data_IF_119398468981
#
_entry.id   IF_119398468981
#
_cell.length_a   1.000
_cell.length_b   1.000
_cell.length_c   1.000
_cell.angle_alpha   90.00
_cell.angle_beta   90.00
_cell.angle_gamma   90.00
#
_symmetry.space_group_name_H-M   'P 1'
#
loop_
_entity.id
_entity.type
_entity.pdbx_description
1 polymer ?
#
# COMPACT_ATOMS: atom_id res chain seq x y z
N UNK A 1 -9.39 16.68 -17.07
CA UNK A 1 -10.08 15.45 -16.70
C UNK A 1 -10.00 14.44 -17.87
N UNK A 2 -9.34 15.11 -19.14
CA UNK A 2 -9.17 13.33 -20.16
C UNK A 2 -8.05 12.73 -20.09
N UNK A 3 -6.75 13.46 -19.04
CA UNK A 3 -5.83 12.82 -18.93
C UNK A 3 -5.67 11.76 -17.97
N UNK A 4 -6.54 12.38 -16.82
CA UNK A 4 -6.73 11.52 -15.80
C UNK A 4 -7.12 10.43 -15.85
N UNK A 5 -8.49 10.64 -16.75
CA UNK A 5 -9.02 9.43 -17.45
C UNK A 5 -8.45 8.49 -17.90
N UNK A 6 -7.93 9.25 -18.88
CA UNK A 6 -7.20 8.08 -19.95
C UNK A 6 -5.81 7.50 -19.91
N UNK A 7 -5.02 8.09 -18.51
CA UNK A 7 -4.56 7.09 -17.42
C UNK A 7 -4.59 6.08 -16.68
N UNK A 8 -6.35 6.21 -15.83
CA UNK A 8 -6.92 5.09 -15.36
C UNK A 8 -7.66 4.38 -16.21
N UNK A 9 -8.21 4.87 -17.63
CA UNK A 9 -8.22 3.72 -18.48
C UNK A 9 -6.82 2.83 -19.01
N UNK A 10 -5.67 3.06 -19.21
CA UNK A 10 -4.59 2.48 -19.47
C UNK A 10 -4.12 1.48 -18.42
N UNK A 11 -4.50 2.00 -17.08
CA UNK A 11 -3.94 0.89 -16.08
C UNK A 11 -5.00 -0.05 -15.69
N UNK A 12 -6.14 0.05 -15.87
CA UNK A 12 -7.21 -0.74 -15.93
C UNK A 12 -7.48 -1.68 -17.54
N UNK A 13 -7.09 -1.21 -18.34
CA UNK A 13 -6.48 -2.16 -19.79
C UNK A 13 -5.28 -3.42 -19.34
N UNK A 14 -4.50 -2.72 -18.93
CA UNK A 14 -3.52 -3.89 -17.84
C UNK A 14 -3.90 -4.73 -17.18
N UNK A 15 -4.84 -4.27 -16.12
CA UNK A 15 -5.34 -4.80 -15.43
C UNK A 15 -6.40 -5.88 -15.89
N UNK A 16 -6.53 -5.77 -17.10
CA UNK A 16 -7.75 -6.76 -17.50
C UNK A 16 -6.72 -7.99 -18.48
N UNK A 17 -5.71 -7.44 -18.87
CA UNK A 17 -4.38 -8.06 -20.09
C UNK A 17 -4.41 -9.54 -18.94
N UNK A 18 -4.29 -8.89 -18.12
CA UNK A 18 -3.11 -9.38 -17.02
C UNK A 18 -4.08 -10.63 -16.27
N UNK A 19 -5.14 -10.11 -16.31
CA UNK A 19 -6.58 -10.99 -15.62
C UNK A 19 -6.71 -12.26 -16.69
N UNK A 20 -7.00 -11.91 -18.07
CA UNK A 20 -7.37 -12.72 -18.93
C UNK A 20 -6.31 -13.57 -19.43
N UNK A 21 -4.96 -13.34 -19.36
CA UNK A 21 -3.77 -14.00 -19.82
C UNK A 21 -3.36 -15.27 -18.30
N UNK A 22 -4.17 -14.67 -17.01
CA UNK A 22 -4.32 -15.84 -15.98
C UNK A 22 -5.36 -16.79 -16.59
N UNK A 23 -6.18 -16.38 -17.24
CA UNK A 23 -7.51 -17.37 -17.56
C UNK A 23 -7.56 -18.08 -18.28
N UNK A 24 -6.57 -17.60 -19.83
CA UNK A 24 -5.92 -18.95 -20.48
C UNK A 24 -4.86 -19.17 -19.77
N UNK A 25 -3.93 -19.05 -18.69
CA UNK A 25 -3.21 -20.06 -17.81
C UNK A 25 -1.92 -19.27 -18.77
N UNK A 26 -1.62 -18.16 -19.49
CA UNK A 26 -0.22 -17.79 -19.83
C UNK A 26 0.73 -17.34 -18.42
N UNK A 27 -0.70 -16.63 -17.90
CA UNK A 27 0.17 -16.43 -16.02
C UNK A 27 -0.69 -17.25 -15.20
N UNK A 28 0.25 -17.16 -14.22
CA UNK A 28 -0.43 -18.04 -13.26
C UNK A 28 0.18 -17.12 -12.06
N UNK A 29 -0.31 -17.31 -10.07
CA UNK A 29 -0.16 -16.37 -9.00
C UNK A 29 1.51 -16.92 -9.01
N UNK A 30 2.25 -18.11 -9.30
CA UNK A 30 3.33 -18.44 -9.01
C UNK A 30 4.25 -17.60 -10.04
N UNK A 31 4.21 -17.22 -11.12
CA UNK A 31 4.69 -16.57 -12.23
C UNK A 31 4.41 -14.78 -11.75
N UNK A 32 3.58 -14.38 -10.99
CA UNK A 32 3.33 -13.25 -10.33
C UNK A 32 3.97 -12.56 -9.18
N UNK A 33 3.80 -13.86 -8.28
CA UNK A 33 5.05 -13.55 -7.44
C UNK A 33 6.07 -13.91 -7.72
N UNK A 34 7.07 -14.23 -9.02
CA UNK A 34 8.28 -14.04 -9.29
C UNK A 34 8.52 -12.80 -9.92
N UNK A 35 7.03 -12.20 -10.49
CA UNK A 35 7.72 -10.73 -11.43
C UNK A 35 7.44 -9.50 -9.42
N UNK A 36 6.64 -9.78 -8.63
CA UNK A 36 6.81 -9.41 -7.77
C UNK A 36 8.00 -8.91 -6.86
N UNK A 37 8.60 -10.39 -7.26
CA UNK A 37 10.16 -10.00 -6.73
C UNK A 37 11.45 -9.14 -7.38
N UNK A 38 11.12 -9.10 -9.03
CA UNK A 38 11.71 -7.79 -10.11
C UNK A 38 11.15 -6.55 -9.22
N UNK A 39 10.14 -6.86 -9.37
CA UNK A 39 9.13 -4.77 -8.70
C UNK A 39 9.83 -4.59 -7.79
N UNK A 40 9.93 -5.63 -6.26
CA UNK A 40 10.65 -4.85 -5.17
C UNK A 40 11.81 -4.93 -5.24
N UNK A 41 12.36 -5.45 -5.82
CA UNK A 41 13.87 -5.46 -6.29
C UNK A 41 14.78 -4.59 -6.97
N UNK A 42 13.83 -4.32 -8.18
CA UNK A 42 14.89 -4.00 -9.14
C UNK A 42 13.73 -2.36 -9.71
N UNK A 43 12.61 -2.67 -9.99
CA UNK A 43 11.72 -1.59 -10.61
C UNK A 43 11.43 -0.69 -9.87
N UNK A 44 11.04 -1.06 -8.65
CA UNK A 44 10.07 -0.07 -7.70
C UNK A 44 11.67 0.84 -6.93
N UNK A 45 12.58 0.24 -6.34
CA UNK A 45 13.85 1.04 -6.03
C UNK A 45 14.08 2.25 -7.31
N UNK A 46 14.31 1.65 -8.66
CA UNK A 46 14.69 2.62 -9.35
C UNK A 46 13.42 4.12 -9.89
N UNK A 47 12.08 3.26 -9.36
CA UNK A 47 11.08 4.40 -9.64
C UNK A 47 11.42 5.09 -8.80
N UNK A 48 11.20 4.90 -7.34
CA UNK A 48 11.61 5.86 -6.43
C UNK A 48 12.50 6.59 -6.47
N UNK A 49 13.83 6.21 -6.26
CA UNK A 49 15.13 7.11 -6.89
C UNK A 49 15.12 8.27 -8.03
N UNK A 50 14.48 7.72 -9.20
CA UNK A 50 14.20 8.83 -10.12
C UNK A 50 13.30 9.64 -9.63
N UNK A 51 11.92 9.12 -8.89
CA UNK A 51 10.43 10.48 -8.83
C UNK A 51 11.27 11.26 -7.82
N UNK A 52 11.89 10.63 -7.07
CA UNK A 52 12.53 11.17 -5.51
C UNK A 52 13.95 12.53 -5.82
N UNK A 53 14.58 12.56 -6.85
CA UNK A 53 15.92 13.46 -6.95
C UNK A 53 15.59 14.88 -7.33
N UNK A 54 16.45 15.54 -6.68
CA UNK A 54 16.15 16.92 -6.57
C UNK A 54 15.35 17.36 -5.74
N UNK A 55 14.24 16.71 -5.03
CA UNK A 55 13.12 17.11 -3.89
C UNK A 55 13.85 18.08 -2.90
N UNK A 56 13.39 19.15 -2.57
CA UNK A 56 13.75 19.81 -0.95
C UNK A 56 13.21 19.45 -0.02
N UNK A 57 14.14 19.07 0.75
CA UNK A 57 13.33 18.68 2.50
C UNK A 57 12.61 19.46 2.97
N UNK A 58 11.26 19.22 2.95
CA UNK A 58 10.30 20.39 3.92
C UNK A 58 10.20 19.87 5.19
N UNK A 59 10.51 20.50 6.23
CA UNK A 59 10.20 19.47 7.67
C UNK A 59 8.64 20.06 7.89
N UNK A 60 7.95 20.76 7.31
CA UNK A 60 6.54 20.31 7.37
C UNK A 60 6.21 19.17 7.32
N UNK A 61 6.79 18.39 6.37
CA UNK A 61 6.85 17.11 5.93
C UNK A 61 6.35 15.88 6.74
N UNK A 62 7.48 16.42 8.24
CA UNK A 62 7.57 15.67 9.31
C UNK A 62 5.94 15.14 10.29
N UNK A 63 5.26 16.15 10.11
CA UNK A 63 3.78 15.71 10.59
C UNK A 63 3.35 14.34 9.33
N UNK A 64 3.55 13.68 8.19
CA UNK A 64 3.17 12.98 7.62
C UNK A 64 3.75 11.69 8.36
N UNK A 65 4.66 11.49 8.83
CA UNK A 65 5.73 10.13 9.67
C UNK A 65 4.39 10.08 10.92
N UNK A 66 4.28 11.02 11.66
CA UNK A 66 2.72 10.98 12.70
C UNK A 66 1.60 10.62 12.01
N UNK A 67 1.20 11.38 11.05
CA UNK A 67 -0.09 10.75 10.55
C UNK A 67 0.05 9.19 10.23
N UNK A 68 0.67 8.91 9.58
CA UNK A 68 1.31 7.31 9.00
C UNK A 68 1.21 6.31 10.32
N UNK A 69 1.74 6.49 11.43
CA UNK A 69 1.83 6.09 12.53
C UNK A 69 0.18 5.86 12.80
N UNK A 70 -0.21 7.28 13.61
CA UNK A 70 -1.18 7.63 13.60
C UNK A 70 -3.21 6.43 12.80
N UNK A 71 -2.92 6.52 11.88
CA UNK A 71 -3.75 5.67 11.28
C UNK A 71 -3.40 4.70 11.29
N UNK A 72 -2.54 3.93 11.21
CA UNK A 72 -2.03 2.36 11.64
C UNK A 72 -2.62 2.13 12.57
N UNK A 73 -2.29 2.81 13.53
CA UNK A 73 -3.12 2.76 15.32
C UNK A 73 -4.18 2.73 15.25
N UNK A 74 -4.89 3.92 14.73
CA UNK A 74 -6.85 3.81 14.58
C UNK A 74 -7.12 2.51 13.87
N UNK A 75 -6.68 2.26 12.87
CA UNK A 75 -7.13 1.05 12.15
C UNK A 75 -6.77 -0.29 12.95
N UNK A 76 -5.89 -0.57 13.72
CA UNK A 76 -5.37 -0.99 14.93
C UNK A 76 -6.73 -1.49 15.92
N UNK A 77 -6.75 -0.14 16.30
CA UNK A 77 -8.02 -0.37 17.45
C UNK A 77 -9.15 -0.47 17.01
N UNK A 78 -9.39 -0.07 15.65
CA UNK A 78 -11.00 -0.40 15.41
C UNK A 78 -11.09 -1.83 14.78
N UNK A 79 -10.55 -2.11 14.38
CA UNK A 79 -10.05 -3.79 14.08
C UNK A 79 -10.30 -4.97 15.77
N UNK A 80 -9.12 -4.33 16.77
CA UNK A 80 -9.41 -4.62 17.83
C UNK A 80 -10.95 -4.64 18.57
N UNK A 81 -11.39 -3.60 18.44
CA UNK A 81 -12.71 -3.10 19.20
C UNK A 81 -14.11 -3.70 18.35
N UNK A 82 -14.12 -4.22 17.02
CA UNK A 82 -15.19 -4.43 16.08
C UNK A 82 -14.94 -6.04 16.25
N UNK A 83 -14.15 -6.65 16.73
CA UNK A 83 -13.94 -8.38 16.56
C UNK A 83 -14.79 -8.65 18.07
N UNK A 84 -15.06 -9.92 17.24
CA UNK A 84 -16.34 -10.34 18.89
C UNK A 84 -15.22 -11.76 19.34
N UNK A 85 -14.19 -12.70 18.53
CA UNK A 85 -13.73 -13.56 18.89
C UNK A 85 -12.33 -13.06 18.45
N UNK A 86 -11.11 -13.69 19.34
CA UNK A 86 -9.83 -14.20 18.75
C UNK A 86 -9.54 -14.53 17.64
N UNK A 87 -9.84 -15.38 16.99
CA UNK A 87 -9.27 -15.70 15.31
C UNK A 87 -10.08 -14.23 14.39
N UNK A 88 -11.36 -13.72 14.81
CA UNK A 88 -11.67 -12.43 14.06
C UNK A 88 -11.18 -11.35 14.20
N UNK A 89 -10.52 -11.19 15.52
CA UNK A 89 -9.44 -9.97 15.90
C UNK A 89 -8.17 -10.26 15.12
N UNK A 90 -7.70 -11.43 15.20
CA UNK A 90 -6.51 -11.74 14.26
C UNK A 90 -6.56 -11.39 12.61
N UNK A 91 -7.87 -11.92 12.13
CA UNK A 91 -7.92 -11.52 10.71
C UNK A 91 -8.49 -10.20 10.36
N UNK A 92 -9.01 -9.73 11.01
CA UNK A 92 -9.34 -7.98 11.28
C UNK A 92 -8.07 -7.03 11.22
N UNK A 93 -6.99 -7.29 12.68
CA UNK A 93 -6.00 -6.75 12.86
C UNK A 93 -4.96 -6.67 11.05
N UNK A 94 -4.99 -7.84 11.10
CA UNK A 94 -3.98 -8.62 9.69
C UNK A 94 -4.64 -7.48 8.64
N UNK A 95 -5.91 -8.02 8.37
CA UNK A 95 -6.32 -7.49 6.48
C UNK A 95 -6.97 -6.00 7.01
N UNK A 96 -7.32 -5.20 8.12
CA UNK A 96 -7.47 -4.12 7.55
C UNK A 96 -6.84 -2.90 8.15
N UNK A 97 -5.27 -3.29 8.50
CA UNK A 97 -4.46 -2.40 8.70
C UNK A 97 -3.73 -2.42 7.39
N UNK A 98 -2.64 -1.34 7.71
CA UNK A 98 -1.48 -0.86 6.55
C UNK A 98 -2.43 -0.39 5.11
N UNK A 99 -1.34 -0.23 4.21
CA UNK A 99 -1.72 0.46 2.37
C UNK A 99 -0.81 -0.21 2.00
N UNK A 100 -0.94 -0.48 0.90
CA UNK A 100 -0.34 -1.03 -0.49
C UNK A 100 0.34 0.43 -1.04
N UNK A 101 1.12 0.97 -0.97
CA UNK A 101 1.65 2.10 -1.21
C UNK A 101 2.68 1.99 -2.48
N UNK A 102 3.56 1.21 -2.19
CA UNK A 102 4.84 0.73 -3.38
C UNK A 102 4.01 0.31 -4.61
N UNK A 103 3.03 -0.85 -4.54
CA UNK A 103 3.05 -1.82 -5.40
C UNK A 103 1.50 -1.09 -5.97
N UNK A 104 0.74 0.10 -5.53
CA UNK A 104 -0.46 0.63 -5.76
C UNK A 104 -0.55 1.55 -6.17
N UNK A 105 -0.45 2.63 -4.44
CA UNK A 105 -0.38 3.79 -4.96
C UNK A 105 0.67 4.46 -5.84
N UNK A 106 2.38 4.16 -6.05
CA UNK A 106 3.03 4.71 -6.31
C UNK A 106 3.02 4.29 -7.75
N UNK A 107 2.55 3.13 -7.99
CA UNK A 107 2.37 2.93 -9.75
C UNK A 107 1.23 3.38 -10.57
N UNK A 108 -0.07 3.81 -9.50
CA UNK A 108 -1.03 4.85 -9.76
C UNK A 108 -0.94 5.74 -10.40
N UNK A 109 -0.10 6.96 -9.02
CA UNK A 109 0.09 8.45 -9.12
C UNK A 109 1.58 8.88 -9.65
N UNK A 110 2.41 7.52 -10.45
CA UNK A 110 3.65 8.23 -10.77
C UNK A 110 3.67 9.55 -11.45
N UNK A 111 2.59 9.71 -12.72
CA UNK A 111 2.56 10.64 -13.71
C UNK A 111 1.50 11.73 -13.42
N UNK A 112 1.30 11.55 -12.32
CA UNK A 112 0.53 12.56 -11.39
C UNK A 112 0.57 13.54 -10.42
N UNK A 113 1.55 13.25 -9.79
CA UNK A 113 2.24 13.30 -8.35
C UNK A 113 3.37 14.75 -8.36
N UNK A 114 2.72 15.47 -7.82
CA UNK A 114 3.91 16.44 -7.47
C UNK A 114 5.35 15.48 -7.05
N UNK A 115 6.16 16.08 -6.88
CA UNK A 115 7.40 15.67 -6.18
C UNK A 115 7.01 16.21 -4.88
N UNK A 116 6.91 16.96 -4.10
CA UNK A 116 6.16 16.79 -2.58
C UNK A 116 5.59 15.96 -2.37
N UNK A 117 4.38 16.39 -3.02
CA UNK A 117 3.80 14.67 -2.71
C UNK A 117 4.36 13.38 -2.92
N UNK A 118 5.32 12.92 -3.39
CA UNK A 118 5.82 11.80 -3.67
C UNK A 118 6.85 11.73 -2.35
N UNK A 119 7.49 13.06 -1.88
CA UNK A 119 8.18 12.73 -0.98
C UNK A 119 7.68 12.36 -0.04
N UNK A 120 5.90 12.94 0.60
CA UNK A 120 5.07 13.20 1.74
C UNK A 120 4.80 11.18 1.43
N UNK A 121 4.61 10.95 0.55
CA UNK A 121 4.08 9.70 0.68
C UNK A 121 5.50 8.93 0.87
N UNK A 122 6.79 9.06 0.09
CA UNK A 122 7.80 8.22 0.76
C UNK A 122 8.08 8.03 2.45
N UNK A 123 7.84 9.45 3.44
CA UNK A 123 7.91 9.59 4.69
C UNK A 123 6.10 8.78 5.22
N UNK A 124 5.88 8.57 4.81
CA UNK A 124 4.41 7.72 5.13
C UNK A 124 4.43 6.48 5.03
N UNK A 125 5.29 5.91 3.71
CA UNK A 125 5.08 4.63 3.71
C UNK A 125 6.40 3.82 4.66
N UNK A 126 7.67 4.57 4.82
CA UNK A 126 8.67 4.38 5.90
C UNK A 126 8.15 4.08 7.39
N UNK A 127 7.25 4.63 7.57
CA UNK A 127 6.57 4.44 8.94
C UNK A 127 5.71 3.26 8.98
N UNK A 128 4.40 3.22 7.56
CA UNK A 128 3.89 2.06 7.18
C UNK A 128 4.46 0.72 7.03
N UNK A 129 6.00 0.69 6.37
CA UNK A 129 6.29 -0.45 6.26
C UNK A 129 6.90 -1.05 7.50
N UNK A 130 6.59 -0.44 8.81
CA UNK A 130 6.77 -0.75 10.31
C UNK A 130 5.97 -2.07 10.25
N UNK A 131 4.43 -1.31 10.01
CA UNK A 131 3.49 -1.86 10.57
C UNK A 131 2.95 -3.21 9.92
N UNK A 132 3.74 -3.15 8.27
CA UNK A 132 3.38 -3.76 7.36
C UNK A 132 4.40 -5.29 7.38
N UNK A 133 5.27 -4.84 7.87
CA UNK A 133 6.65 -5.73 7.92
C UNK A 133 6.70 -6.47 9.32
N UNK A 134 5.55 -6.52 10.03
CA UNK A 134 5.83 -7.72 11.13
C UNK A 134 4.89 -6.79 12.73
N UNK A 135 5.20 -5.37 12.63
CA UNK A 135 4.31 -4.69 13.31
C UNK A 135 2.76 -4.84 14.03
N UNK A 136 2.02 -4.96 12.53
CA UNK A 136 0.54 -5.23 12.58
C UNK A 136 0.44 -6.44 13.26
N UNK A 137 1.43 -7.49 12.76
CA UNK A 137 1.44 -9.31 12.98
C UNK A 137 1.55 -8.99 14.62
N UNK A 138 3.00 -8.90 14.99
CA UNK A 138 3.22 -8.83 16.70
C UNK A 138 1.87 -7.95 17.19
N UNK A 139 1.47 -7.00 17.25
CA UNK A 139 0.47 -6.46 18.07
C UNK A 139 -0.72 -7.34 18.06
N UNK A 140 -0.94 -8.09 16.80
CA UNK A 140 -2.29 -9.00 16.78
C UNK A 140 -1.70 -10.07 17.47
N UNK A 141 -0.63 -10.53 17.46
CA UNK A 141 -0.20 -11.94 18.49
C UNK A 141 -0.23 -11.56 19.88
N UNK A 142 -0.18 -10.18 19.84
CA UNK A 142 0.20 -9.63 21.35
C UNK A 142 -1.16 -9.98 22.25
N UNK A 143 -2.25 -9.32 21.52
CA UNK A 143 -3.79 -9.43 22.27
C UNK A 143 -4.64 -9.99 21.96
N UNK A 144 -3.56 -11.29 20.89
CA UNK A 144 -4.38 -12.77 21.09
C UNK A 144 -3.36 -13.84 21.68
N UNK A 145 -2.69 -13.57 22.54
CA UNK A 145 -1.36 -14.70 23.38
C UNK A 145 -2.43 -15.50 23.33
N UNK A 146 -3.21 -16.05 24.16
CA UNK A 146 -3.35 -16.89 25.14
C UNK A 146 -3.83 -18.29 23.70
N UNK A 147 -3.94 -17.53 22.60
CA UNK A 147 -4.26 -18.60 21.14
C UNK A 147 -2.95 -18.82 20.32
N UNK A 148 -1.79 -18.06 20.48
CA UNK A 148 -0.56 -17.97 20.30
C UNK A 148 0.48 -18.10 20.81
N UNK A 149 0.64 -18.89 21.92
CA UNK A 149 1.63 -18.56 23.12
C UNK A 149 3.13 -18.83 22.00
N UNK A 150 3.16 -19.39 21.60
CA UNK A 150 5.07 -19.75 20.69
C UNK A 150 5.82 -19.25 19.45
N UNK A 151 4.43 -17.87 19.07
CA UNK A 151 4.82 -17.11 18.20
C UNK A 151 5.94 -16.56 18.60
N UNK A 152 7.31 -15.60 18.03
CA UNK A 152 8.26 -14.62 18.56
C UNK A 152 6.85 -13.14 18.25
N UNK A 153 6.78 -12.70 19.70
CA UNK A 153 6.46 -10.79 19.76
C UNK A 153 7.18 -10.31 20.06
N UNK A 154 7.70 -9.21 19.20
CA UNK A 154 9.06 -8.31 19.57
C UNK A 154 9.74 -7.44 18.53
N UNK A 155 10.05 -6.35 18.88
CA UNK A 155 10.90 -5.10 18.05
C UNK A 155 11.95 -5.23 17.35
N UNK A 156 12.31 -6.63 17.92
CA UNK A 156 13.70 -7.12 17.07
C UNK A 156 13.13 -7.40 15.89
N UNK A 157 11.78 -8.20 15.86
CA UNK A 157 11.22 -9.58 15.02
C UNK A 157 10.78 -8.15 13.74
N UNK A 158 10.35 -7.00 14.12
CA UNK A 158 9.50 -6.40 13.29
C UNK A 158 10.83 -5.52 12.77
N UNK A 159 11.79 -5.49 13.39
CA UNK A 159 13.04 -4.44 12.59
C UNK A 159 14.04 -5.05 11.59
N UNK A 160 14.24 -6.66 12.19
CA UNK A 160 14.45 -7.57 11.27
C UNK A 160 13.98 -7.66 10.19
N UNK A 161 12.48 -7.75 9.88
CA UNK A 161 12.02 -8.42 8.99
C UNK A 161 11.91 -6.92 7.84
N UNK A 162 11.67 -5.19 8.43
CA UNK A 162 11.78 -4.60 7.77
C UNK A 162 13.45 -4.17 7.00
N UNK A 163 14.32 -4.63 7.87
CA UNK A 163 15.50 -4.83 7.47
C UNK A 163 16.25 -5.75 6.10
N UNK A 164 14.80 -6.37 5.08
CA UNK A 164 14.96 -7.31 4.61
C UNK A 164 14.19 -6.70 3.12
N UNK A 165 14.00 -5.24 3.11
CA UNK A 165 12.99 -4.83 2.37
C UNK A 165 13.86 -3.66 1.68
N UNK A 166 14.31 -4.16 0.41
CA UNK A 166 15.04 -2.93 -0.51
C UNK A 166 14.48 -1.77 -0.29
N UNK A 167 12.93 -1.91 -0.87
CA UNK A 167 12.09 -0.36 -0.93
C UNK A 167 12.35 0.31 0.33
N UNK A 168 12.23 0.09 1.74
CA UNK A 168 12.37 0.67 2.79
C UNK A 168 13.76 1.25 2.72
N UNK A 169 15.14 1.22 2.14
CA UNK A 169 16.35 1.69 2.64
C UNK A 169 16.19 2.61 1.06
N UNK A 170 15.90 2.21 -0.40
CA UNK A 170 15.46 3.44 -0.69
C UNK A 170 15.02 4.66 -0.34
N UNK A 171 13.83 4.42 0.30
CA UNK A 171 12.87 5.72 1.30
C UNK A 171 14.06 6.18 1.77
N UNK A 172 14.44 5.30 3.01
CA UNK A 172 15.67 6.37 4.08
C UNK A 172 15.89 6.76 3.06
N UNK A 173 17.45 6.52 1.91
CA UNK A 173 18.36 6.93 1.53
C UNK A 173 17.43 7.99 0.47
N UNK A 174 16.73 7.98 0.03
CA UNK A 174 16.39 9.52 -0.92
C UNK A 174 15.68 10.22 -0.15
N UNK A 175 15.30 10.15 1.31
CA UNK A 175 14.66 10.81 2.49
C UNK A 175 16.25 11.61 2.81
N UNK A 176 17.16 11.18 3.12
CA UNK A 176 18.51 11.34 3.50
C UNK A 176 18.97 12.76 2.35
N UNK A 177 19.25 12.18 1.26
CA UNK A 177 19.27 12.44 -0.48
C UNK A 177 18.33 14.39 0.19
N UNK A 178 17.10 14.46 0.33
CA UNK A 178 16.79 14.94 0.04
C UNK A 178 16.79 16.09 1.08
N UNK A 179 17.10 15.61 2.81
CA UNK A 179 17.56 16.45 3.91
C UNK A 179 18.88 16.68 4.02
N UNK A 180 19.87 16.75 3.04
CA UNK A 180 21.09 17.15 2.73
C UNK A 180 21.09 17.87 1.48
N UNK A 181 20.05 18.00 0.30
CA UNK A 181 19.88 19.01 -0.86
C UNK A 181 21.03 18.42 -1.61
N UNK A 182 20.98 16.92 -1.89
CA UNK A 182 21.97 16.20 -2.65
C UNK A 182 21.08 15.92 -3.92
N UNK A 183 21.92 15.90 -5.01
CA UNK A 183 20.94 15.54 -6.19
C UNK A 183 22.40 14.94 -6.64
N UNK A 184 21.84 13.10 -7.45
CA UNK A 184 22.11 12.83 -8.30
C UNK A 184 22.52 13.62 -9.62
N UNK A 185 23.34 13.69 -9.94
CA UNK A 185 23.68 13.75 -11.57
C UNK A 185 22.94 12.84 -12.58
N UNK A 186 22.02 13.83 -13.75
CA UNK A 186 20.76 13.80 -14.83
C UNK A 186 21.50 11.95 -15.79
N UNK A 187 22.89 11.76 -15.63
CA UNK A 187 23.45 11.09 -16.33
C UNK A 187 23.42 10.00 -15.68
N UNK A 188 23.80 9.86 -14.99
CA UNK A 188 23.84 8.57 -14.14
C UNK A 188 22.49 7.84 -13.41
N UNK A 189 21.47 9.24 -13.41
CA UNK A 189 20.17 8.39 -13.40
C UNK A 189 19.59 7.83 -14.32
N UNK A 190 19.77 7.98 -15.91
CA UNK A 190 19.29 7.45 -17.01
C UNK A 190 18.77 5.76 -17.31
N UNK A 191 19.89 5.42 -16.85
CA UNK A 191 19.87 3.50 -16.81
C UNK A 191 18.44 3.26 -15.59
N UNK A 192 18.45 3.70 -14.15
CA UNK A 192 17.56 3.70 -13.38
C UNK A 192 15.83 4.69 -13.78
N UNK A 193 16.16 5.40 -15.16
CA UNK A 193 14.56 5.78 -15.51
C UNK A 193 13.62 4.87 -16.46
N UNK A 194 15.03 3.89 -17.18
CA UNK A 194 14.76 3.00 -18.08
C UNK A 194 13.87 1.93 -17.18
N UNK A 195 14.67 1.19 -16.21
CA UNK A 195 14.17 0.90 -15.64
C UNK A 195 12.94 0.59 -14.17
N UNK A 196 12.51 1.83 -14.03
CA UNK A 196 11.60 2.61 -13.21
C UNK A 196 10.64 2.76 -13.72
N UNK A 197 10.44 2.93 -14.98
CA UNK A 197 9.48 2.83 -16.46
C UNK A 197 8.70 1.94 -16.37
N UNK A 198 9.09 0.80 -16.37
CA UNK A 198 8.92 -0.42 -16.35
C UNK A 198 7.98 -0.93 -14.89
N UNK A 199 8.17 0.17 -13.56
CA UNK A 199 7.72 -0.67 -12.59
C UNK A 199 6.02 -0.19 -12.43
N UNK A 200 4.74 0.93 -13.08
CA UNK A 200 3.98 0.27 -13.24
C UNK A 200 3.44 -0.39 -13.99
N UNK A 201 3.46 -0.88 -15.13
CA UNK A 201 3.45 -1.80 -16.22
C UNK A 201 3.48 -3.28 -14.93
N UNK A 202 4.60 -3.65 -14.31
CA UNK A 202 4.75 -5.12 -13.58
C UNK A 202 3.58 -4.78 -12.50
N UNK A 203 3.69 -4.31 -11.77
CA UNK A 203 2.99 -4.01 -10.61
C UNK A 203 1.21 -3.85 -11.09
N UNK A 204 0.82 -3.12 -11.79
CA UNK A 204 -0.51 -3.56 -12.45
C UNK A 204 -0.84 -5.28 -13.21
N UNK A 205 0.08 -5.54 -13.49
CA UNK A 205 0.45 -6.97 -13.93
C UNK A 205 -0.23 -8.18 -12.85
N UNK A 206 0.81 -7.78 -11.79
CA UNK A 206 0.75 -8.23 -10.57
C UNK A 206 -0.88 -8.38 -9.68
N UNK A 207 -0.99 -6.95 -9.99
CA UNK A 207 -2.34 -6.89 -9.72
C UNK A 207 -3.88 -7.69 -9.93
N UNK A 208 -3.45 -7.05 -11.23
CA UNK A 208 -4.69 -8.32 -12.37
C UNK A 208 -4.37 -10.00 -12.50
N UNK A 209 -3.35 -10.28 -12.00
CA UNK A 209 -3.01 -12.18 -11.93
C UNK A 209 -3.33 -12.09 -10.68
N UNK A 210 -3.28 -11.21 -9.54
CA UNK A 210 -3.86 -11.36 -8.22
C UNK A 210 -5.46 -11.50 -7.96
N UNK A 211 -5.64 -10.70 -8.54
CA UNK A 211 -7.72 -11.03 -8.74
C UNK A 211 -8.20 -12.07 -8.58
N UNK A 212 -8.93 -12.62 -7.62
CA UNK A 212 -9.61 -14.06 -7.79
C UNK A 212 -11.29 -13.36 -7.32
N UNK A 213 -12.11 -14.11 -8.18
CA UNK A 213 -13.50 -13.57 -7.92
C UNK A 213 -14.17 -14.98 -7.20
N UNK A 214 -13.84 -15.74 -6.60
CA UNK A 214 -13.88 -17.24 -5.80
C UNK A 214 -14.70 -16.78 -4.55
N UNK A 215 -15.66 -15.86 -4.39
CA UNK A 215 -16.39 -15.42 -3.34
C UNK A 215 -17.48 -16.08 -3.37
N UNK A 216 -17.38 -16.88 -2.09
CA UNK A 216 -18.60 -17.67 -1.92
C UNK A 216 -20.02 -16.72 -0.88
N UNK A 217 -21.06 -17.46 -0.60
CA UNK A 217 -21.91 -16.67 -0.30
C UNK A 217 -21.27 -16.50 1.34
N UNK A 218 -21.18 -17.69 2.08
CA UNK A 218 -20.76 -18.38 3.38
C UNK A 218 -19.36 -17.12 3.92
N UNK A 219 -18.48 -16.90 2.51
CA UNK A 219 -17.44 -16.08 3.41
C UNK A 219 -18.06 -14.52 3.39
N UNK A 220 -18.49 -14.00 2.99
CA UNK A 220 -19.04 -12.91 1.77
C UNK A 220 -19.84 -12.10 3.49
N UNK A 221 -19.77 -12.31 4.71
CA UNK A 221 -20.37 -11.68 5.45
C UNK A 221 -19.07 -11.19 6.66
N UNK A 222 -17.78 -11.90 6.78
CA UNK A 222 -16.59 -11.44 7.22
C UNK A 222 -15.67 -10.82 6.45
N UNK A 223 -15.70 -10.91 5.48
CA UNK A 223 -15.01 -10.52 3.51
C UNK A 223 -15.83 -8.90 3.65
N UNK A 224 -17.11 -8.86 3.63
CA UNK A 224 -17.85 -7.25 3.84
C UNK A 224 -17.57 -6.58 4.90
N UNK A 225 -17.94 -7.23 6.36
CA UNK A 225 -17.55 -6.92 7.44
C UNK A 225 -16.40 -5.87 7.84
N UNK A 226 -15.66 -6.88 7.28
CA UNK A 226 -14.22 -6.31 7.64
C UNK A 226 -13.36 -5.13 6.45
N UNK A 227 -14.31 -4.92 5.02
CA UNK A 227 -14.27 -4.00 4.09
C UNK A 227 -14.79 -2.85 4.73
N UNK A 228 -16.20 -2.81 5.08
CA UNK A 228 -16.93 -1.52 5.58
C UNK A 228 -16.26 -0.93 6.72
N UNK A 229 -15.64 -1.56 7.67
CA UNK A 229 -14.94 -0.88 8.62
C UNK A 229 -13.81 -0.83 8.37
N UNK A 230 -12.84 -0.80 7.42
CA UNK A 230 -11.77 -0.72 6.96
C UNK A 230 -11.88 0.92 5.68
N UNK A 231 -13.21 0.73 5.22
CA UNK A 231 -13.28 1.52 4.17
C UNK A 231 -14.08 2.67 5.17
N UNK A 232 -14.92 2.86 5.83
CA UNK A 232 -15.32 3.97 6.64
C UNK A 232 -14.73 4.43 7.25
N UNK A 233 -13.79 3.63 8.08
CA UNK A 233 -12.74 4.57 9.04
C UNK A 233 -11.88 5.05 8.25
N UNK A 234 -11.28 4.79 7.02
CA UNK A 234 -10.35 5.43 6.06
C UNK A 234 -10.82 6.82 5.29
N UNK A 235 -12.25 6.44 5.19
CA UNK A 235 -13.09 7.45 5.14
C UNK A 235 -13.00 8.78 5.76
N UNK A 236 -13.40 8.89 6.89
CA UNK A 236 -13.56 9.62 7.66
C UNK A 236 -12.17 10.14 8.07
N UNK A 237 -10.81 9.43 8.33
CA UNK A 237 -9.57 9.94 8.42
C UNK A 237 -9.65 10.57 7.03
N UNK A 238 -9.73 10.51 5.98
CA UNK A 238 -9.17 11.35 4.54
C UNK A 238 -9.74 12.15 4.98
N UNK A 239 -11.09 12.57 5.19
CA UNK A 239 -12.26 13.91 5.40
C UNK A 239 -11.67 14.35 6.68
N UNK A 240 -11.14 13.73 7.74
CA UNK A 240 -10.33 14.68 8.69
C UNK A 240 -9.01 15.55 8.16
N UNK A 241 -8.22 14.20 7.79
CA UNK A 241 -6.92 14.84 6.67
C UNK A 241 -7.35 16.20 5.90
N UNK A 242 -8.70 15.99 4.69
CA UNK A 242 -8.63 17.76 3.95
C UNK A 242 -8.99 18.74 5.62
N UNK A 243 -9.57 18.34 6.44
CA UNK A 243 -10.24 19.60 7.02
C UNK A 243 -9.48 20.32 8.54
N UNK A 244 -8.38 18.94 8.89
CA UNK A 244 -7.65 19.65 10.19
C UNK A 244 -6.19 19.37 9.77
N UNK A 245 -5.55 18.86 9.47
CA UNK A 245 -4.42 18.79 8.93
C UNK A 245 -4.03 19.85 8.51
N UNK A 246 -3.18 20.85 8.85
CA UNK A 246 -2.42 22.17 8.57
C UNK A 246 -1.50 21.70 7.64
N UNK A 247 -1.54 21.12 6.61
CA UNK A 247 -0.28 20.68 5.43
C UNK A 247 -1.10 21.27 3.90
N UNK A 248 -0.10 21.37 3.35
CA UNK A 248 -0.12 21.91 1.24
C UNK A 248 -1.39 20.91 1.19
N UNK A 249 -2.36 21.41 0.38
CA UNK A 249 -3.01 20.54 -0.48
C UNK A 249 -3.16 19.45 -1.20
N UNK A 250 -1.92 19.33 -1.55
CA UNK A 250 -1.12 18.36 -2.96
C UNK A 250 -0.83 17.43 -1.63
N UNK A 251 -0.03 17.87 -0.37
CA UNK A 251 0.14 16.91 0.24
C UNK A 251 -1.11 15.79 1.33
N UNK A 252 -2.08 16.69 1.66
CA UNK A 252 -2.90 16.15 1.96
C UNK A 252 -3.91 15.22 1.16
N UNK A 253 -4.17 15.66 0.05
CA UNK A 253 -4.53 14.69 -1.55
C UNK A 253 -3.73 13.40 -1.65
N UNK A 254 -2.31 13.50 -1.36
CA UNK A 254 -1.84 12.07 -1.88
C UNK A 254 -2.03 11.49 -0.49
N UNK A 255 -2.25 11.96 0.94
CA UNK A 255 -2.19 11.46 2.02
C UNK A 255 -4.13 10.15 2.38
N UNK A 256 -4.49 11.66 1.52
CA UNK A 256 -6.36 10.61 1.69
C UNK A 256 -6.01 9.54 0.49
N UNK A 257 -5.35 9.72 -0.56
CA UNK A 257 -5.16 8.44 -1.51
C UNK A 257 -4.85 7.26 -0.52
N UNK A 258 -3.52 7.39 -0.33
CA UNK A 258 -2.90 6.51 0.62
C UNK A 258 -4.22 5.94 1.45
N UNK A 259 -5.20 6.74 2.16
CA UNK A 259 -5.94 6.22 3.52
C UNK A 259 -6.72 5.39 2.43
N UNK A 260 -7.20 5.99 1.14
CA UNK A 260 -8.36 4.84 0.38
C UNK A 260 -7.06 3.69 -0.41
N UNK A 261 -6.48 3.60 0.07
CA UNK A 261 -5.35 2.30 -0.98
C UNK A 261 -5.89 0.58 -0.39
N UNK A 262 -5.48 -0.14 -1.04
CA UNK A 262 -6.27 -1.23 -0.47
C UNK A 262 -4.73 -2.06 0.51
N UNK A 263 -5.10 -2.52 1.43
CA UNK A 263 -4.51 -3.06 2.39
C UNK A 263 -3.06 -3.81 1.44
N UNK A 264 -2.20 -3.56 2.18
CA UNK A 264 -0.78 -4.91 2.08
C UNK A 264 -0.99 -5.90 1.28
N UNK A 265 -0.38 -6.26 0.40
CA UNK A 265 -0.28 -7.51 -0.29
C UNK A 265 0.70 -8.81 0.47
N UNK A 266 1.00 -8.33 1.83
CA UNK A 266 1.23 -9.07 2.55
C UNK A 266 0.10 -9.92 3.42
N UNK A 267 -0.92 -8.90 3.51
CA UNK A 267 -1.73 -9.70 4.57
C UNK A 267 -2.32 -10.97 4.55
N UNK A 268 -2.25 -11.51 3.18
CA UNK A 268 -2.89 -12.65 2.91
C UNK A 268 -1.49 -13.86 3.71
N UNK A 269 -0.82 -13.55 3.45
CA UNK A 269 0.43 -14.53 3.85
C UNK A 269 0.88 -14.12 5.72
N UNK A 270 0.46 -13.60 5.90
CA UNK A 270 0.18 -13.44 7.26
C UNK A 270 -0.55 -14.12 7.82
N UNK A 271 -1.91 -14.04 7.48
CA UNK A 271 -2.97 -14.98 7.37
C UNK A 271 -3.01 -16.12 7.20
N UNK A 272 -2.49 -16.59 6.29
CA UNK A 272 -1.75 -18.14 5.96
C UNK A 272 -1.25 -18.20 7.08
N UNK A 273 0.00 -17.48 7.67
CA UNK A 273 0.85 -18.14 9.21
C UNK A 273 0.00 -18.32 9.86
N UNK A 274 -1.00 -17.21 10.39
CA UNK A 274 -1.65 -16.69 11.77
C UNK A 274 -2.75 -18.21 11.66
N UNK A 275 -3.56 -17.85 10.65
CA UNK A 275 -4.78 -18.73 10.41
C UNK A 275 -5.05 -19.26 9.46
N UNK A 276 -4.33 -19.87 8.71
CA UNK A 276 -4.18 -20.89 7.73
C UNK A 276 -5.51 -21.34 6.82
N UNK A 277 -6.80 -21.52 7.42
CA UNK A 277 -8.26 -21.51 7.51
C UNK A 277 -8.98 -20.02 6.43
N UNK A 278 -8.55 -19.06 7.41
CA UNK A 278 -9.20 -17.44 6.97
C UNK A 278 -7.85 -17.18 5.64
N UNK A 279 -7.29 -17.83 4.86
CA UNK A 279 -6.30 -17.31 3.87
C UNK A 279 -7.14 -16.96 2.66
N UNK A 280 -7.80 -17.61 2.76
CA UNK A 280 -9.04 -17.47 0.66
C UNK A 280 -9.78 -15.83 1.53
N UNK A 281 -10.15 -15.76 2.61
CA UNK A 281 -10.92 -14.49 2.84
C UNK A 281 -10.47 -13.20 2.98
N UNK A 282 -9.00 -13.46 3.22
CA UNK A 282 -7.89 -12.42 2.91
C UNK A 282 -7.66 -12.37 2.04
N UNK A 283 -7.85 -12.88 0.85
CA UNK A 283 -7.19 -12.65 -0.38
C UNK A 283 -8.06 -11.71 -1.27
N UNK A 284 -9.70 -12.66 -0.80
CA UNK A 284 -10.88 -12.07 -1.50
C UNK A 284 -10.58 -10.41 -1.00
N UNK A 285 -10.71 -9.97 0.50
CA UNK A 285 -10.89 -8.84 1.07
C UNK A 285 -9.63 -8.18 -0.24
N UNK A 286 -8.42 -8.49 0.10
CA UNK A 286 -7.63 -7.68 -0.84
C UNK A 286 -8.23 -7.86 -2.11
N UNK A 287 -8.44 -8.42 -2.96
CA UNK A 287 -9.51 -7.96 -4.58
C UNK A 287 -10.34 -7.05 -4.30
N UNK A 288 -11.11 -7.29 -3.47
CA UNK A 288 -12.50 -6.60 -3.24
C UNK A 288 -12.05 -5.01 -3.16
N UNK A 289 -10.85 -5.09 -2.15
CA UNK A 289 -10.22 -3.46 -2.37
C UNK A 289 -9.63 -2.86 -2.93
N UNK A 290 -8.72 -4.04 -3.66
CA UNK A 290 -8.08 -3.61 -5.11
C UNK A 290 -9.00 -2.75 -6.19
N UNK A 291 -9.99 -3.20 -6.05
CA UNK A 291 -11.14 -2.90 -6.98
C UNK A 291 -12.07 -1.57 -6.46
N UNK A 292 -12.32 -1.38 -4.99
CA UNK A 292 -12.71 0.05 -4.39
C UNK A 292 -11.76 1.01 -4.89
N UNK A 293 -10.53 0.77 -4.04
CA UNK A 293 -9.19 1.65 -4.29
C UNK A 293 -9.47 2.58 -5.53
N UNK A 294 -8.91 1.57 -6.56
CA UNK A 294 -9.06 1.88 -8.06
C UNK A 294 -10.14 3.05 -8.51
N UNK A 295 -11.65 2.41 -8.36
CA UNK A 295 -12.18 3.27 -8.20
C UNK A 295 -12.47 4.55 -7.69
N UNK A 296 -12.21 4.53 -6.21
CA UNK A 296 -12.05 5.73 -5.46
C UNK A 296 -11.12 6.91 -6.04
N UNK A 297 -9.35 6.05 -6.76
CA UNK A 297 -8.00 6.68 -6.80
C UNK A 297 -8.93 7.36 -7.80
N UNK A 298 -9.58 6.80 -9.15
CA UNK A 298 -9.43 7.17 -10.31
C UNK A 298 -10.33 8.55 -10.09
N UNK A 299 -11.78 8.59 -9.19
CA UNK A 299 -12.71 9.86 -8.89
C UNK A 299 -11.59 10.52 -8.54
N UNK A 300 -10.93 10.56 -7.29
CA UNK A 300 -10.46 11.50 -6.84
C UNK A 300 -9.22 12.29 -8.13
N UNK A 301 -8.70 11.51 -8.78
CA UNK A 301 -7.56 12.43 -9.56
C UNK A 301 -8.27 12.61 -10.44
N UNK A 302 -9.96 12.50 -11.14
CA UNK A 302 -10.30 13.27 -11.81
C UNK A 302 -10.87 14.52 -11.40
N UNK A 303 -11.53 14.71 -9.96
CA UNK A 303 -11.42 15.71 -8.95
C UNK A 303 -10.27 16.48 -8.98
N UNK A 304 -8.81 16.35 -8.27
CA UNK A 304 -7.87 16.89 -8.06
C UNK A 304 -7.69 17.75 -9.37
N UNK A 305 -8.00 17.17 -10.74
CA UNK A 305 -7.66 17.95 -11.98
C UNK A 305 -8.84 19.28 -12.21
N UNK A 306 -9.55 19.16 -11.32
CA UNK A 306 -10.36 20.61 -10.77
C UNK A 306 -9.97 21.67 -9.97
N UNK A 307 -9.56 20.82 -9.04
CA UNK A 307 -8.71 21.76 -7.71
C UNK A 307 -7.78 22.42 -7.80
N UNK A 308 -6.55 22.07 -8.76
CA UNK A 308 -5.51 22.32 -9.54
C UNK A 308 -5.06 23.15 -10.49
#
# INVERSE_FOLDING_TARGET
MNDALLNAFSVLLIIIVAYFFKRIRLLNVETAKRIAYVVMYLTLPCAILTSANGISFDVSLLGVIALSALANCILLVVAFLTSSHPKQRMFNMLNTTCFNIGNFVIPFMQHTMSPKAFLALCMFDVVNALFCFGGSYSIALFFNRKYFPNEPVGFKTILKEMSKSLPFYVYAFVIVLSALGLTIPEQALVPFKTIGSANTLLCFMIIGVALSFNITWEQCKLVMKAWLVRYITCAVMAVAVWFFVPLPAEVRIIVMIILMAPMTSIAPIMTMRAIPEQAEESADLNTIAIISSLAFITIMNSITSLLV
#
